data_IF_569086696260
#
_entry.id   IF_569086696260
#
_cell.length_a   1.000
_cell.length_b   1.000
_cell.length_c   1.000
_cell.angle_alpha   90.00
_cell.angle_beta   90.00
_cell.angle_gamma   90.00
#
_symmetry.space_group_name_H-M   'P 1'
#
loop_
_entity.id
_entity.type
_entity.pdbx_description
1 polymer ?
#
# COMPACT_ATOMS: atom_id res chain seq x y z
N UNK A 1 18.05 -23.68 25.86
CA UNK A 1 17.45 -22.51 24.91
C UNK A 1 17.79 -21.34 25.35
N UNK A 2 18.44 -20.44 24.61
CA UNK A 2 18.53 -19.26 24.88
C UNK A 2 17.44 -18.00 25.03
N UNK A 3 17.24 -17.52 25.80
CA UNK A 3 15.90 -16.70 26.24
C UNK A 3 16.37 -15.30 25.56
N UNK A 4 15.25 -15.21 24.47
CA UNK A 4 15.27 -13.83 24.24
C UNK A 4 14.89 -12.79 24.70
N UNK A 5 16.23 -12.18 25.06
CA UNK A 5 16.48 -10.89 25.53
C UNK A 5 15.10 -9.63 24.94
N UNK A 6 14.43 -9.54 25.10
CA UNK A 6 13.35 -8.02 24.84
C UNK A 6 14.21 -6.77 25.30
N UNK A 7 14.49 -6.19 24.20
CA UNK A 7 15.48 -4.90 24.03
C UNK A 7 14.61 -3.77 24.92
N UNK A 8 15.44 -3.27 26.13
CA UNK A 8 15.16 -2.41 27.03
C UNK A 8 14.53 -1.43 26.13
N UNK A 9 14.11 -0.51 25.66
CA UNK A 9 13.69 0.91 24.97
C UNK A 9 14.34 1.94 25.85
N UNK A 10 15.53 2.87 25.05
CA UNK A 10 16.05 4.01 25.87
C UNK A 10 15.82 5.53 26.19
N UNK A 11 15.79 6.27 26.14
CA UNK A 11 14.96 7.37 26.63
C UNK A 11 14.53 7.94 25.04
N UNK A 12 15.66 7.90 24.45
CA UNK A 12 14.72 8.48 22.93
C UNK A 12 13.74 8.07 22.17
N UNK A 13 13.91 6.08 22.16
CA UNK A 13 12.60 5.67 22.01
C UNK A 13 11.31 5.56 22.59
N UNK A 14 11.50 6.32 24.00
CA UNK A 14 10.62 6.01 24.87
C UNK A 14 9.56 7.26 24.45
N UNK A 15 10.66 8.71 24.75
CA UNK A 15 10.14 10.07 24.01
C UNK A 15 9.65 10.09 22.88
N UNK A 16 9.70 9.27 21.62
CA UNK A 16 8.63 9.23 20.47
C UNK A 16 7.45 8.48 20.92
N UNK A 17 7.55 7.53 21.31
CA UNK A 17 6.08 6.76 21.66
C UNK A 17 5.12 7.50 22.08
N UNK A 18 6.08 8.43 23.81
CA UNK A 18 5.32 8.98 24.41
C UNK A 18 4.59 10.54 23.48
N UNK A 19 5.05 10.68 22.26
CA UNK A 19 4.83 11.90 21.75
C UNK A 19 4.02 11.66 21.33
N UNK A 20 3.82 10.19 20.26
CA UNK A 20 3.18 9.43 19.61
C UNK A 20 1.15 9.50 20.26
N UNK A 21 2.18 8.53 21.38
CA UNK A 21 0.40 9.05 22.25
C UNK A 21 -0.08 10.30 22.76
N UNK A 22 0.39 11.20 23.13
CA UNK A 22 0.49 12.78 23.19
C UNK A 22 -0.91 13.03 21.90
N UNK A 23 0.24 13.18 21.14
CA UNK A 23 -0.48 13.35 19.65
C UNK A 23 -2.32 12.90 19.77
N UNK A 24 -1.86 11.39 19.87
CA UNK A 24 -3.54 11.11 19.68
C UNK A 24 -4.14 11.59 21.16
N UNK A 25 -3.78 11.05 22.00
CA UNK A 25 -4.48 11.68 23.56
C UNK A 25 -5.14 12.81 23.58
N UNK A 26 -4.23 13.79 22.95
CA UNK A 26 -4.40 15.52 23.40
C UNK A 26 -4.49 15.94 22.43
N UNK A 27 -4.24 16.18 21.44
CA UNK A 27 -4.44 16.67 19.69
C UNK A 27 -5.78 16.28 19.14
N UNK A 28 -6.30 15.06 19.92
CA UNK A 28 -7.24 14.46 18.83
C UNK A 28 -7.30 13.72 17.43
N UNK A 29 -5.74 13.64 17.26
CA UNK A 29 -5.35 12.46 15.93
C UNK A 29 -5.53 11.35 16.28
N UNK A 30 -6.34 10.71 15.67
CA UNK A 30 -6.81 8.70 15.94
C UNK A 30 -5.82 7.97 14.65
N UNK A 31 -5.88 6.58 15.01
CA UNK A 31 -5.35 6.14 13.80
C UNK A 31 -6.16 6.01 12.37
N UNK A 32 -7.54 5.63 12.88
CA UNK A 32 -8.34 6.09 11.58
C UNK A 32 -8.65 7.57 10.56
N UNK A 33 -7.98 8.60 11.53
CA UNK A 33 -7.46 9.70 10.84
C UNK A 33 -5.60 9.60 9.82
N UNK A 34 -5.21 8.89 10.50
CA UNK A 34 -3.87 9.13 10.22
C UNK A 34 -4.17 7.97 8.61
N UNK A 35 -4.86 6.98 8.64
CA UNK A 35 -5.67 6.03 7.35
C UNK A 35 -6.22 6.54 6.10
N UNK A 36 -6.26 8.29 6.28
CA UNK A 36 -6.74 9.30 5.49
C UNK A 36 -5.41 9.81 4.57
N UNK A 37 -4.62 9.88 5.54
CA UNK A 37 -3.37 10.58 4.97
C UNK A 37 -2.17 9.35 3.97
N UNK A 38 -2.62 9.26 2.59
CA UNK A 38 -2.23 8.25 1.78
C UNK A 38 -0.86 8.78 0.65
N UNK A 39 -0.46 10.07 0.40
CA UNK A 39 -0.24 10.91 0.04
C UNK A 39 1.62 10.65 0.41
N UNK A 40 1.81 10.35 1.70
CA UNK A 40 2.74 10.66 2.47
C UNK A 40 2.94 11.76 3.17
N UNK A 41 1.54 12.35 3.51
CA UNK A 41 1.61 13.75 4.23
C UNK A 41 2.42 13.41 5.63
N UNK A 42 2.35 12.61 6.52
CA UNK A 42 2.85 11.74 7.81
C UNK A 42 4.51 12.16 7.58
N UNK A 43 5.35 11.49 6.64
CA UNK A 43 6.18 11.33 5.97
C UNK A 43 6.76 12.94 5.80
N UNK A 44 6.04 13.20 5.08
CA UNK A 44 6.86 14.87 4.67
C UNK A 44 6.63 15.56 5.92
N UNK A 45 5.35 15.75 6.76
CA UNK A 45 5.54 16.73 7.92
C UNK A 45 6.46 16.10 9.09
N UNK A 46 7.61 14.97 8.74
CA UNK A 46 8.17 14.13 9.44
C UNK A 46 9.92 14.73 9.53
N UNK A 47 9.64 15.18 7.75
CA UNK A 47 10.99 15.69 6.79
C UNK A 47 11.24 17.33 7.33
N UNK A 48 9.68 18.13 7.69
CA UNK A 48 9.80 19.25 8.02
C UNK A 48 10.52 20.12 9.63
N UNK A 49 9.58 18.84 10.40
CA UNK A 49 10.15 19.04 11.79
C UNK A 49 12.00 18.38 11.62
N UNK A 50 12.68 17.39 10.79
CA UNK A 50 13.63 16.87 11.25
C UNK A 50 14.78 18.35 10.58
N UNK A 51 13.88 18.64 9.40
CA UNK A 51 15.15 20.06 8.78
C UNK A 51 14.90 21.14 9.39
N UNK A 52 13.76 21.38 9.91
CA UNK A 52 13.33 22.56 10.51
C UNK A 52 13.94 22.82 12.17
N UNK A 53 14.42 21.74 12.76
CA UNK A 53 14.11 21.32 14.36
C UNK A 53 15.13 22.46 15.32
N UNK A 54 14.79 22.91 16.03
CA UNK A 54 15.30 24.59 16.88
C UNK A 54 15.25 25.07 16.14
N UNK A 55 14.24 25.78 15.17
CA UNK A 55 14.21 27.11 14.44
C UNK A 55 12.55 27.35 14.64
N UNK A 56 11.90 28.32 16.08
CA UNK A 56 10.61 28.16 16.06
C UNK A 56 10.19 29.24 15.28
N UNK A 57 11.07 30.29 14.29
CA UNK A 57 10.14 30.91 13.77
C UNK A 57 10.29 30.76 12.21
N UNK A 58 10.82 29.69 11.87
CA UNK A 58 10.67 28.86 10.35
C UNK A 58 9.14 28.37 9.86
N UNK A 59 8.73 28.85 8.95
CA UNK A 59 7.76 28.02 8.32
C UNK A 59 8.26 27.29 6.99
N UNK A 60 7.12 26.18 6.70
CA UNK A 60 7.96 25.52 5.29
C UNK A 60 6.43 25.61 4.57
N UNK A 61 6.56 25.35 3.17
CA UNK A 61 5.46 25.32 2.52
C UNK A 61 5.16 23.56 2.31
N UNK A 62 6.64 23.35 2.30
CA UNK A 62 6.24 21.78 2.52
C UNK A 62 5.30 20.96 3.74
N UNK A 63 4.77 21.72 4.33
CA UNK A 63 4.12 21.28 5.50
C UNK A 63 2.77 20.90 4.78
N UNK A 64 2.58 19.93 5.27
CA UNK A 64 1.27 19.47 3.79
C UNK A 64 -0.18 19.93 5.00
N UNK A 65 -0.05 20.46 6.19
CA UNK A 65 -1.57 20.71 6.81
C UNK A 65 -1.46 21.82 7.03
N UNK A 66 -2.48 22.82 7.73
CA UNK A 66 -2.74 24.23 8.05
C UNK A 66 -1.62 24.78 8.86
N UNK A 67 -1.22 25.61 8.12
CA UNK A 67 0.25 26.38 8.28
C UNK A 67 0.24 26.78 10.07
N UNK A 68 -1.21 27.28 10.91
CA UNK A 68 -1.76 26.83 12.11
C UNK A 68 -1.57 25.98 12.98
N UNK A 69 -1.12 24.91 12.03
CA UNK A 69 -0.72 23.02 12.95
C UNK A 69 0.53 23.14 13.10
N UNK A 70 1.35 23.95 12.66
CA UNK A 70 2.89 23.50 12.39
C UNK A 70 3.33 24.11 13.72
N UNK A 71 3.87 23.89 14.29
CA UNK A 71 4.65 23.95 16.18
C UNK A 71 5.69 23.64 16.40
N UNK A 72 6.71 24.74 15.35
CA UNK A 72 8.09 24.57 15.96
C UNK A 72 8.82 24.89 17.04
N UNK A 73 10.18 24.56 17.89
CA UNK A 73 10.50 24.52 18.56
C UNK A 73 11.74 25.34 18.91
N UNK A 74 12.54 25.69 19.51
CA UNK A 74 13.77 26.29 19.83
C UNK A 74 14.24 25.17 20.22
N UNK A 75 13.74 24.06 21.25
CA UNK A 75 14.24 22.97 21.39
C UNK A 75 14.64 22.16 19.86
N UNK A 76 15.80 21.87 19.43
CA UNK A 76 16.32 21.28 18.88
C UNK A 76 15.63 19.52 19.05
N UNK A 77 16.13 18.93 20.01
CA UNK A 77 15.72 17.55 20.55
C UNK A 77 13.80 17.40 20.54
N UNK A 78 13.15 18.08 20.75
CA UNK A 78 11.75 18.32 20.97
C UNK A 78 10.95 18.13 19.34
N UNK A 79 11.58 19.15 18.50
CA UNK A 79 11.26 18.64 16.89
C UNK A 79 11.40 17.19 16.84
N UNK A 80 13.07 16.91 17.00
CA UNK A 80 13.30 15.57 16.40
C UNK A 80 12.19 14.52 16.61
N UNK A 81 11.95 14.52 18.44
CA UNK A 81 10.95 13.45 18.58
C UNK A 81 10.07 13.95 18.18
N UNK A 82 8.96 14.88 17.72
CA UNK A 82 7.63 15.39 16.75
C UNK A 82 7.96 14.38 15.38
N UNK A 83 8.98 14.47 14.67
CA UNK A 83 9.40 14.23 13.35
C UNK A 83 9.27 12.57 13.66
N UNK A 84 9.86 11.87 14.79
CA UNK A 84 9.97 10.57 14.70
C UNK A 84 8.95 9.96 15.47
N UNK A 85 7.39 10.53 15.86
CA UNK A 85 6.33 10.49 16.71
C UNK A 85 5.48 10.21 14.74
N UNK A 86 5.73 11.28 13.99
CA UNK A 86 4.76 10.82 12.45
C UNK A 86 5.59 10.02 11.97
N UNK A 87 6.69 9.73 11.88
CA UNK A 87 7.13 8.75 11.06
C UNK A 87 6.71 7.52 11.69
N UNK A 88 6.93 7.31 12.95
CA UNK A 88 5.95 6.23 13.61
C UNK A 88 4.45 5.49 13.25
N UNK A 89 3.81 7.12 13.43
CA UNK A 89 2.04 7.55 13.11
C UNK A 89 2.16 6.57 11.43
N UNK A 90 2.91 6.87 10.52
CA UNK A 90 3.09 6.59 9.12
C UNK A 90 3.08 4.82 9.08
N UNK A 91 3.91 4.64 9.75
CA UNK A 91 4.59 3.31 9.90
C UNK A 91 3.39 2.40 10.12
N UNK A 92 2.87 2.55 11.24
CA UNK A 92 1.45 2.27 11.77
C UNK A 92 0.15 2.16 10.89
N UNK A 93 0.45 3.26 10.25
CA UNK A 93 -0.63 3.39 9.02
C UNK A 93 -0.67 2.13 7.97
N UNK A 94 0.82 1.98 7.49
CA UNK A 94 1.32 1.05 6.76
C UNK A 94 1.19 -0.22 7.07
N UNK A 95 1.43 -0.84 8.60
CA UNK A 95 1.28 -1.64 9.42
C UNK A 95 -0.54 -2.27 9.47
N UNK A 96 -1.35 -0.98 9.26
CA UNK A 96 -2.79 -1.49 9.19
C UNK A 96 -3.65 -1.59 8.10
N UNK A 97 -3.06 -0.95 7.26
CA UNK A 97 -3.10 -1.57 5.91
C UNK A 97 -3.71 -3.01 5.43
N UNK A 98 -4.40 -4.07 5.61
CA UNK A 98 -4.40 -5.15 5.56
C UNK A 98 -4.04 -5.42 4.49
N UNK A 99 -2.59 -5.95 4.38
CA UNK A 99 -2.32 -6.20 3.10
C UNK A 99 -2.79 -7.72 2.14
N UNK A 100 -3.28 -7.55 1.15
CA UNK A 100 -3.91 -8.49 0.85
C UNK A 100 -2.67 -9.46 0.34
N UNK A 101 -3.35 -10.84 1.15
CA UNK A 101 -2.52 -12.41 1.06
C UNK A 101 -2.89 -12.83 -0.61
N UNK A 102 -2.17 -14.04 -0.72
CA UNK A 102 -2.02 -15.08 -1.31
C UNK A 102 -3.34 -15.53 -1.44
N UNK A 103 -4.45 -16.12 -2.28
CA UNK A 103 -5.96 -16.63 -1.40
C UNK A 103 -6.24 -17.67 -2.49
N UNK A 104 -6.61 -18.56 -1.93
CA UNK A 104 -6.80 -19.85 -3.37
C UNK A 104 -7.60 -19.31 -4.53
N UNK A 105 -7.19 -19.83 -4.92
CA UNK A 105 -7.80 -19.43 -7.13
C UNK A 105 -9.25 -20.58 -6.84
N UNK A 106 -10.46 -19.74 -6.87
CA UNK A 106 -11.36 -20.57 -7.31
C UNK A 106 -12.23 -19.95 -8.41
N UNK A 107 -12.32 -20.19 -9.57
CA UNK A 107 -12.50 -19.87 -10.36
C UNK A 107 -14.05 -20.14 -10.69
N UNK A 108 -15.20 -19.17 -11.68
CA UNK A 108 -16.67 -19.43 -11.44
C UNK A 108 -16.72 -20.45 -12.97
N UNK A 109 -18.22 -20.20 -13.35
CA UNK A 109 -18.39 -21.21 -14.49
C UNK A 109 -18.04 -20.92 -15.82
N UNK A 110 -17.21 -19.47 -15.51
CA UNK A 110 -16.52 -19.17 -17.29
C UNK A 110 -15.12 -19.13 -16.63
N UNK A 111 -14.64 -19.35 -15.96
CA UNK A 111 -13.33 -19.50 -15.91
C UNK A 111 -12.85 -18.46 -14.90
N UNK A 112 -13.57 -17.13 -14.58
CA UNK A 112 -13.19 -15.99 -13.87
C UNK A 112 -12.75 -16.47 -12.25
N UNK A 113 -12.29 -15.25 -11.93
CA UNK A 113 -11.56 -15.08 -10.47
C UNK A 113 -11.75 -13.53 -10.25
N UNK A 114 -12.23 -12.89 -9.09
CA UNK A 114 -11.69 -11.88 -8.30
C UNK A 114 -11.15 -12.22 -6.95
N UNK A 115 -10.06 -12.11 -6.64
CA UNK A 115 -9.57 -11.99 -5.02
C UNK A 115 -10.47 -10.95 -4.19
N UNK A 116 -10.97 -11.75 -2.80
CA UNK A 116 -12.01 -11.27 -2.41
C UNK A 116 -11.83 -9.83 -1.98
N UNK A 117 -10.42 -9.49 -1.38
CA UNK A 117 -9.99 -8.26 -0.65
C UNK A 117 -9.79 -7.33 -1.86
N UNK A 118 -9.61 -7.41 -3.45
CA UNK A 118 -9.61 -7.12 -4.24
C UNK A 118 -10.92 -6.06 -4.06
N UNK A 119 -10.30 -4.76 -4.57
CA UNK A 119 -11.70 -3.59 -4.13
C UNK A 119 -12.31 -3.68 -5.77
N UNK A 120 -13.50 -3.61 -5.65
CA UNK A 120 -14.33 -3.65 -6.99
C UNK A 120 -14.01 -1.80 -7.54
N UNK A 121 -13.50 -1.88 -9.08
CA UNK A 121 -13.22 -0.52 -9.37
C UNK A 121 -14.13 -0.46 -10.65
N UNK A 122 -14.42 0.61 -10.80
CA UNK A 122 -15.65 1.00 -11.69
C UNK A 122 -15.00 1.24 -13.13
N UNK A 123 -15.69 1.22 -14.72
CA UNK A 123 -15.01 1.69 -15.71
C UNK A 123 -14.43 3.18 -15.41
N UNK A 124 -13.53 3.30 -15.55
CA UNK A 124 -12.93 4.89 -15.00
C UNK A 124 -12.10 5.16 -14.18
N UNK A 125 -11.76 4.22 -13.31
CA UNK A 125 -11.48 4.12 -12.06
C UNK A 125 -9.56 3.76 -11.92
N UNK A 126 -8.90 3.81 -13.15
CA UNK A 126 -7.77 3.21 -13.49
C UNK A 126 -6.88 4.51 -12.37
N UNK A 127 -6.58 5.12 -12.06
CA UNK A 127 -6.09 5.97 -11.32
C UNK A 127 -6.24 5.05 -10.22
N UNK A 128 -7.80 5.19 -9.31
CA UNK A 128 -7.48 4.65 -7.85
C UNK A 128 -6.93 3.20 -7.60
N UNK A 129 -7.01 2.39 -9.31
CA UNK A 129 -6.15 0.94 -9.17
C UNK A 129 -5.41 1.16 -8.73
N UNK A 130 -4.39 1.72 -9.57
CA UNK A 130 -3.24 2.11 -9.54
C UNK A 130 -2.35 2.48 -8.47
N UNK A 131 -2.92 3.48 -7.93
CA UNK A 131 -2.79 4.26 -6.36
C UNK A 131 -3.08 2.51 -4.86
N UNK A 132 -4.13 2.03 -5.12
CA UNK A 132 -4.26 1.16 -4.32
C UNK A 132 -3.71 0.17 -4.50
N UNK A 133 -3.07 -0.38 -5.69
CA UNK A 133 -1.43 -1.28 -6.08
C UNK A 133 -0.19 -0.63 -5.58
N UNK A 134 -0.07 0.08 -5.44
CA UNK A 134 0.79 1.17 -4.93
C UNK A 134 0.60 0.98 -3.41
N UNK A 135 -0.60 1.69 -2.53
CA UNK A 135 -0.54 1.28 -1.45
C UNK A 135 -0.44 0.33 -0.60
N UNK A 136 -0.71 -1.09 -1.68
CA UNK A 136 -0.68 -2.37 -1.09
C UNK A 136 0.78 -2.65 -1.44
N UNK A 137 1.98 -2.21 -2.05
CA UNK A 137 3.07 -2.10 -2.62
C UNK A 137 3.23 -3.52 -3.14
N UNK A 138 2.28 -3.80 -4.38
CA UNK A 138 2.51 -5.01 -4.84
C UNK A 138 2.88 -4.03 -6.21
N UNK A 139 3.89 -4.98 -7.63
CA UNK A 139 4.12 -5.16 -8.69
C UNK A 139 2.84 -6.10 -9.68
N UNK A 140 2.72 -5.27 -10.28
CA UNK A 140 1.27 -6.26 -11.04
C UNK A 140 1.80 -6.40 -12.72
N UNK A 141 1.84 -7.83 -13.08
CA UNK A 141 2.13 -7.77 -14.36
C UNK A 141 0.64 -8.45 -15.00
N UNK A 142 0.26 -8.32 -16.20
CA UNK A 142 -0.82 -9.15 -17.02
C UNK A 142 -0.31 -10.13 -17.89
N UNK A 143 -1.16 -11.37 -18.12
CA UNK A 143 -0.89 -12.19 -19.03
C UNK A 143 -2.65 -12.08 -19.72
N UNK A 144 -2.65 -11.86 -20.69
CA UNK A 144 -3.32 -11.49 -21.76
C UNK A 144 -3.69 -12.92 -22.97
N UNK A 145 -4.84 -12.88 -22.53
CA UNK A 145 -5.63 -14.71 -23.15
C UNK A 145 -5.04 -14.26 -25.10
N UNK A 146 -5.42 -12.84 -25.69
CA UNK A 146 -4.96 -12.86 -27.02
C UNK A 146 -3.81 -12.95 -27.05
N UNK A 147 -2.68 -13.39 -26.31
CA UNK A 147 -1.54 -13.70 -26.48
C UNK A 147 -0.77 -14.68 -25.70
N UNK A 148 -1.83 -15.48 -25.49
CA UNK A 148 -1.47 -16.98 -24.91
C UNK A 148 -0.34 -17.30 -25.84
N UNK A 149 0.55 -18.27 -24.81
CA UNK A 149 1.61 -19.09 -25.56
C UNK A 149 0.66 -20.25 -26.23
N UNK A 150 0.08 -20.71 -25.81
CA UNK A 150 -0.99 -21.80 -26.98
C UNK A 150 -1.98 -20.71 -27.88
N UNK A 151 -2.04 -20.51 -29.06
CA UNK A 151 -2.70 -19.55 -30.08
C UNK A 151 -4.16 -20.90 -30.02
N UNK A 152 -4.27 -22.02 -30.28
CA UNK A 152 -5.29 -22.61 -30.03
C UNK A 152 -6.37 -22.39 -29.32
N UNK A 153 -6.10 -21.99 -27.94
CA UNK A 153 -6.47 -21.56 -26.61
C UNK A 153 -7.18 -19.64 -27.26
N UNK A 154 -6.25 -19.05 -27.39
CA UNK A 154 -7.04 -17.69 -28.37
C UNK A 154 -7.68 -17.95 -29.27
N UNK A 155 -7.22 -18.24 -29.99
CA UNK A 155 -8.42 -18.92 -31.31
C UNK A 155 -9.79 -19.84 -31.05
N UNK A 156 -9.71 -20.36 -30.07
CA UNK A 156 -10.94 -21.25 -29.55
C UNK A 156 -11.46 -19.68 -28.91
N UNK A 157 -11.22 -19.32 -27.74
CA UNK A 157 -11.81 -17.95 -27.27
C UNK A 157 -12.54 -17.04 -27.95
N UNK A 158 -12.07 -16.59 -29.32
CA UNK A 158 -12.40 -15.57 -30.06
C UNK A 158 -13.62 -16.20 -31.26
N UNK A 159 -12.61 -17.28 -31.71
CA UNK A 159 -13.99 -17.92 -32.92
C UNK A 159 -14.89 -18.27 -31.80
N UNK A 160 -15.05 -19.17 -30.90
CA UNK A 160 -16.56 -19.66 -30.16
C UNK A 160 -17.61 -18.05 -30.09
N UNK A 161 -16.88 -16.83 -29.62
CA UNK A 161 -17.56 -15.84 -28.96
C UNK A 161 -18.04 -16.19 -27.97
N UNK A 162 -17.73 -17.49 -26.93
CA UNK A 162 -17.99 -17.79 -25.74
C UNK A 162 -17.52 -17.07 -24.84
N UNK A 163 -18.41 -16.33 -23.67
CA UNK A 163 -17.70 -15.97 -22.45
C UNK A 163 -16.79 -17.10 -21.54
N UNK A 164 -16.70 -18.22 -21.98
CA UNK A 164 -15.82 -19.54 -20.95
C UNK A 164 -14.51 -19.34 -21.79
N UNK A 165 -13.48 -19.00 -20.68
CA UNK A 165 -12.22 -18.94 -20.71
C UNK A 165 -11.72 -19.77 -19.36
N UNK A 166 -12.55 -20.91 -18.98
CA UNK A 166 -11.71 -21.73 -17.90
C UNK A 166 -10.60 -23.21 -18.20
N UNK A 167 -10.53 -23.25 -19.89
CA UNK A 167 -9.95 -24.15 -20.32
C UNK A 167 -8.28 -23.35 -20.06
N UNK A 168 -8.44 -21.63 -19.89
CA UNK A 168 -6.99 -21.10 -20.21
C UNK A 168 -6.07 -21.01 -19.10
N UNK A 169 -4.91 -21.70 -18.91
CA UNK A 169 -4.24 -21.67 -17.94
C UNK A 169 -3.40 -20.10 -18.34
N UNK A 170 -3.37 -18.87 -17.38
CA UNK A 170 -2.27 -18.05 -17.37
C UNK A 170 -0.80 -18.17 -16.75
N UNK A 171 0.17 -17.90 -18.03
CA UNK A 171 1.23 -18.15 -17.78
C UNK A 171 1.99 -17.40 -16.63
N UNK A 172 2.10 -17.67 -15.73
CA UNK A 172 2.65 -17.02 -13.91
C UNK A 172 4.42 -16.81 -15.11
N UNK A 173 4.26 -15.16 -14.24
CA UNK A 173 5.54 -14.59 -14.14
C UNK A 173 6.51 -15.70 -13.41
N UNK A 174 8.18 -15.40 -13.80
CA UNK A 174 9.17 -15.84 -13.26
C UNK A 174 8.99 -15.46 -11.75
N UNK A 175 10.00 -15.85 -11.10
CA UNK A 175 10.62 -15.65 -9.84
C UNK A 175 9.15 -15.90 -8.74
N UNK A 176 9.64 -15.95 -7.36
CA UNK A 176 9.38 -16.28 -6.44
C UNK A 176 8.21 -15.03 -5.66
N UNK A 177 6.96 -15.96 -5.14
CA UNK A 177 5.67 -14.55 -4.51
C UNK A 177 5.04 -14.15 -5.15
N UNK A 178 4.23 -14.69 -6.43
CA UNK A 178 3.32 -14.18 -7.72
C UNK A 178 2.08 -15.23 -7.11
N UNK A 179 1.20 -14.45 -6.87
CA UNK A 179 -0.31 -14.80 -6.63
C UNK A 179 -1.40 -14.21 -7.65
N UNK A 180 -2.48 -14.71 -7.90
CA UNK A 180 -3.21 -14.44 -9.01
C UNK A 180 -4.37 -13.30 -8.10
N UNK A 181 -4.55 -12.51 -8.41
CA UNK A 181 -5.40 -11.23 -8.11
C UNK A 181 -7.08 -11.21 -8.54
N UNK A 182 -6.91 -11.36 -9.59
CA UNK A 182 -8.13 -11.22 -10.68
C UNK A 182 -7.83 -12.03 -12.03
N UNK A 183 -9.06 -13.28 -12.66
CA UNK A 183 -8.76 -13.21 -14.24
C UNK A 183 -10.63 -12.25 -14.40
N UNK A 184 -10.41 -11.73 -15.14
CA UNK A 184 -11.32 -10.74 -15.61
C UNK A 184 -11.54 -10.54 -17.37
N UNK A 185 -12.78 -10.68 -17.79
CA UNK A 185 -12.63 -9.79 -19.52
C UNK A 185 -12.60 -8.45 -19.14
N UNK A 186 -12.27 -7.94 -20.73
CA UNK A 186 -11.97 -6.73 -21.24
C UNK A 186 -12.16 -6.11 -22.37
N UNK A 187 -11.91 -5.74 -23.28
CA UNK A 187 -12.61 -5.13 -24.08
C UNK A 187 -11.75 -6.09 -25.23
N UNK A 188 -10.27 -6.74 -25.22
CA UNK A 188 -9.83 -6.95 -26.11
C UNK A 188 -9.40 -8.76 -25.06
N UNK A 189 -10.42 -9.05 -24.86
CA UNK A 189 -10.46 -10.47 -23.65
C UNK A 189 -9.82 -10.53 -22.61
N UNK A 190 -9.99 -12.06 -22.57
CA UNK A 190 -9.48 -12.12 -20.80
C UNK A 190 -8.35 -11.98 -20.59
N UNK A 191 -7.94 -11.15 -19.33
CA UNK A 191 -6.82 -11.33 -18.77
C UNK A 191 -6.58 -11.69 -17.58
N UNK A 192 -5.09 -12.31 -16.99
CA UNK A 192 -5.19 -12.46 -15.81
C UNK A 192 -3.95 -11.68 -15.18
N UNK A 193 -4.68 -11.34 -13.74
CA UNK A 193 -3.56 -9.99 -12.96
C UNK A 193 -2.24 -11.06 -12.16
N UNK A 194 -1.13 -11.06 -12.06
CA UNK A 194 -0.47 -11.79 -11.23
C UNK A 194 0.51 -10.93 -10.64
N UNK A 195 0.47 -10.82 -9.39
CA UNK A 195 0.47 -9.95 -8.27
C UNK A 195 1.86 -10.30 -7.54
N UNK A 196 2.50 -9.75 -6.93
CA UNK A 196 4.09 -9.71 -6.17
C UNK A 196 4.44 -8.72 -5.33
N UNK A 197 4.40 -8.89 -3.97
CA UNK A 197 4.56 -8.19 -3.21
C UNK A 197 6.50 -7.33 -3.64
N UNK A 198 6.59 -5.89 -3.78
CA UNK A 198 7.82 -5.55 -3.85
C UNK A 198 8.34 -5.15 -2.73
N UNK A 199 9.37 -6.30 -3.00
CA UNK A 199 10.68 -6.41 -1.45
C UNK A 199 11.61 -4.94 -1.91
N UNK A 200 10.85 -3.84 -1.18
CA UNK A 200 12.72 -2.70 -1.14
C UNK A 200 13.19 -3.38 -0.54
N UNK A 201 14.72 -3.14 -0.57
CA UNK A 201 15.50 -3.72 -0.58
C UNK A 201 15.92 -2.81 1.25
#
# INVERSE_FOLDING_TARGET
MPEKSSPTLNSAARDVIAERQRQVSAEGYSLYRDDAYVKGEMAEAASVYSRLAGQPTSMSSAWPWGQDKFKPSSDRRRDLVKAGALILAEIERLDRIPLIKSWPVKRDENGFFQHPDLPDFDEGDGDKCKAWIAEQGLEVVKDELEYASDKAVADRYFEAGDPDCSYWEPDRPDGEGWFCLAIHDTDDGPVCWWARRVVTP
#
